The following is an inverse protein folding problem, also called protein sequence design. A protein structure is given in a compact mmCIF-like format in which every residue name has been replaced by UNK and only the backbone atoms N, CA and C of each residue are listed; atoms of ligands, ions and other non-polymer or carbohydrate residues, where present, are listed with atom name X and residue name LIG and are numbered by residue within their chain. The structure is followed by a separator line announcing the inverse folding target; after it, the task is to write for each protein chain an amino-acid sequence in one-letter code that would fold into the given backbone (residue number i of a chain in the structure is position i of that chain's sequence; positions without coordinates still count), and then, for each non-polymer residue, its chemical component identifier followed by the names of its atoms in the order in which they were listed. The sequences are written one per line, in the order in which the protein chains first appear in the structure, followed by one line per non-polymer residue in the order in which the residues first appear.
data_IF_337598945142
#
_entry.id   IF_337598945142
#
_cell.length_a   1.000
_cell.length_b   1.000
_cell.length_c   1.000
_cell.angle_alpha   90.00
_cell.angle_beta   90.00
_cell.angle_gamma   90.00
#
_symmetry.space_group_name_H-M   'P 1'
#
loop_
_entity.id
_entity.type
_entity.pdbx_description
1 polymer ?
#
# COMPACT_ATOMS: atom_id res chain seq x y z
N UNK A 1 -13.88 10.88 20.41
CA UNK A 1 -13.94 9.02 21.16
C UNK A 1 -14.29 8.53 20.28
N UNK A 2 -13.02 8.06 19.19
CA UNK A 2 -13.02 6.58 18.71
C UNK A 2 -11.86 5.86 19.25
N UNK A 3 -11.69 5.44 19.62
CA UNK A 3 -10.58 4.65 20.56
C UNK A 3 -10.77 3.13 20.17
N UNK A 4 -9.87 2.76 18.94
CA UNK A 4 -9.32 1.40 19.83
C UNK A 4 -8.32 0.64 18.66
N UNK A 5 -6.93 0.56 18.67
CA UNK A 5 -6.36 -0.44 18.79
C UNK A 5 -5.13 -0.03 19.74
N UNK A 6 -4.35 -0.52 20.27
CA UNK A 6 -3.06 -0.92 21.44
C UNK A 6 -2.40 -2.20 20.15
N UNK A 7 -1.79 -2.09 19.54
CA UNK A 7 -0.99 -3.10 18.53
C UNK A 7 0.05 -3.63 19.67
N UNK A 8 0.04 -4.24 21.01
CA UNK A 8 0.66 -4.54 21.47
C UNK A 8 1.54 -5.47 20.69
N UNK A 9 3.52 -5.03 20.58
CA UNK A 9 4.82 -5.43 20.13
C UNK A 9 4.92 -7.03 20.19
N UNK A 10 5.48 -7.33 19.92
CA UNK A 10 6.02 -8.56 19.74
C UNK A 10 6.52 -9.18 18.10
N UNK A 11 8.26 -8.97 18.17
CA UNK A 11 9.39 -8.61 18.88
C UNK A 11 10.29 -7.70 18.17
N UNK A 12 10.64 -6.61 18.55
CA UNK A 12 12.02 -6.00 18.08
C UNK A 12 11.66 -4.89 16.97
N UNK A 13 10.35 -4.10 16.86
CA UNK A 13 10.22 -2.88 15.89
C UNK A 13 10.05 -1.96 16.23
N UNK A 14 10.62 -0.82 16.41
CA UNK A 14 10.73 0.47 16.74
C UNK A 14 9.59 0.83 15.88
N UNK A 15 8.80 1.10 15.94
CA UNK A 15 8.32 2.40 15.15
C UNK A 15 8.78 3.47 14.48
N UNK A 16 8.95 3.93 13.89
CA UNK A 16 10.13 5.51 13.66
C UNK A 16 8.98 6.28 13.41
N UNK A 17 8.20 6.55 14.28
CA UNK A 17 7.46 8.36 14.10
C UNK A 17 8.64 9.30 13.99
N UNK A 18 8.48 9.62 12.68
CA UNK A 18 9.46 11.01 12.37
C UNK A 18 8.54 12.17 12.59
N UNK A 19 8.85 12.85 13.50
CA UNK A 19 8.36 14.18 13.85
C UNK A 19 8.64 15.05 12.83
N UNK A 20 7.74 15.15 11.87
CA UNK A 20 8.26 16.63 10.95
C UNK A 20 7.12 17.61 11.41
N UNK A 21 8.26 18.65 11.52
CA UNK A 21 7.69 19.84 11.67
C UNK A 21 6.47 20.17 10.60
N UNK A 22 5.17 21.27 11.08
CA UNK A 22 4.32 21.38 9.94
C UNK A 22 4.87 21.83 9.08
N UNK A 23 5.34 22.37 8.23
CA UNK A 23 6.16 22.42 6.56
C UNK A 23 6.31 21.38 6.30
N UNK A 24 6.93 20.39 7.00
CA UNK A 24 7.23 19.10 6.58
C UNK A 24 6.21 18.35 5.87
N UNK A 25 5.16 18.59 6.92
CA UNK A 25 4.11 17.58 6.93
C UNK A 25 2.97 18.23 5.29
N UNK A 26 3.24 19.56 4.98
CA UNK A 26 2.56 20.51 3.86
C UNK A 26 3.34 19.82 2.74
N UNK A 27 4.55 19.56 3.01
CA UNK A 27 5.15 19.31 1.95
C UNK A 27 5.30 17.98 1.29
N UNK A 28 5.16 16.99 1.98
CA UNK A 28 4.47 15.24 2.28
C UNK A 28 3.59 15.50 1.29
N UNK A 29 2.30 16.32 2.20
CA UNK A 29 1.36 16.20 1.47
C UNK A 29 0.70 16.42 -0.06
N UNK A 30 1.82 17.61 -0.83
CA UNK A 30 1.68 18.25 -1.89
C UNK A 30 2.45 17.41 -2.86
N UNK A 31 3.70 16.63 -2.09
CA UNK A 31 4.15 15.48 -2.70
C UNK A 31 3.48 14.03 -3.62
N UNK A 32 2.91 13.98 -2.50
CA UNK A 32 1.48 12.85 -2.39
C UNK A 32 0.32 12.95 -2.87
N UNK A 33 0.04 14.31 -2.99
CA UNK A 33 -0.84 14.68 -4.39
C UNK A 33 -0.94 14.92 -5.45
N UNK A 34 0.30 15.09 -5.80
CA UNK A 34 1.16 15.07 -7.33
C UNK A 34 1.55 13.50 -7.85
N UNK A 35 2.25 12.68 -6.25
CA UNK A 35 2.16 11.48 -7.24
C UNK A 35 0.72 10.82 -7.29
N UNK A 36 0.18 10.37 -6.55
CA UNK A 36 -1.18 10.03 -6.43
C UNK A 36 -1.46 10.20 -7.91
N UNK A 37 -1.81 11.47 -7.96
CA UNK A 37 -3.39 11.78 -9.30
C UNK A 37 -2.12 11.22 -11.14
N UNK A 38 -0.72 11.46 -10.75
CA UNK A 38 0.16 10.74 -11.74
C UNK A 38 0.41 9.41 -11.54
N UNK A 39 -0.34 8.65 -10.97
CA UNK A 39 0.10 7.54 -10.97
C UNK A 39 -1.55 6.68 -11.51
N UNK A 40 -2.36 7.06 -10.83
CA UNK A 40 -4.31 7.26 -11.18
C UNK A 40 -4.01 7.60 -12.80
N UNK A 41 -3.79 8.82 -13.52
CA UNK A 41 -4.17 8.77 -14.87
C UNK A 41 -3.16 8.02 -15.71
N UNK A 42 -2.15 7.37 -15.17
CA UNK A 42 -1.24 6.43 -15.94
C UNK A 42 -1.30 5.07 -15.57
N UNK A 43 -2.13 4.99 -14.86
CA UNK A 43 -2.75 3.18 -14.33
C UNK A 43 -1.74 2.66 -13.55
N UNK A 44 -0.42 3.55 -13.57
CA UNK A 44 0.65 2.36 -13.07
C UNK A 44 0.14 0.96 -11.86
N UNK A 45 -0.86 1.39 -11.24
CA UNK A 45 -0.88 0.51 -10.06
C UNK A 45 -2.21 -0.31 -10.89
N UNK A 46 -1.68 -1.68 -10.75
CA UNK A 46 -2.66 -3.14 -10.98
C UNK A 46 -4.36 -2.88 -10.79
N UNK A 47 -4.82 -3.30 -11.10
CA UNK A 47 -6.76 -2.97 -10.75
C UNK A 47 -6.50 -3.90 -9.51
N UNK A 48 -5.98 -5.04 -9.05
CA UNK A 48 -6.31 -5.88 -7.97
C UNK A 48 -5.94 -5.08 -6.61
N UNK A 49 -4.50 -3.94 -6.79
CA UNK A 49 -3.96 -3.09 -5.65
C UNK A 49 -5.28 -2.54 -4.99
N UNK A 50 -5.19 -2.81 -3.90
CA UNK A 50 -6.47 -2.07 -2.87
C UNK A 50 -5.56 -1.20 -1.33
N UNK A 51 -4.62 -1.54 -1.42
CA UNK A 51 -3.35 -0.70 -0.04
C UNK A 51 -3.37 0.83 -1.22
N UNK A 52 -3.76 1.93 -0.17
CA UNK A 52 -3.26 3.24 -0.62
C UNK A 52 -3.70 3.67 -1.65
N UNK A 53 -4.82 3.43 -2.29
CA UNK A 53 -5.52 3.79 -3.25
C UNK A 53 -7.18 4.22 -3.12
N UNK A 54 -7.34 5.62 -3.38
CA UNK A 54 -8.27 5.89 -3.45
C UNK A 54 -9.55 5.61 -3.65
N UNK A 55 -10.91 5.40 -3.01
CA UNK A 55 -11.66 4.83 -2.84
C UNK A 55 -11.64 3.30 -2.99
N UNK A 56 -10.74 2.74 -2.29
CA UNK A 56 -10.64 1.13 -2.35
C UNK A 56 -10.35 1.29 -0.67
N UNK A 57 -10.98 0.34 0.02
CA UNK A 57 -10.84 -0.14 1.10
C UNK A 57 -10.35 -1.82 1.31
N UNK A 58 -9.81 -2.24 2.81
CA UNK A 58 -9.93 -3.66 3.43
C UNK A 58 -11.32 -4.50 2.80
N UNK A 59 -12.14 -3.52 2.75
CA UNK A 59 -14.00 -4.70 2.65
C UNK A 59 -13.79 -5.00 0.97
N UNK A 60 -13.51 -3.29 0.35
CA UNK A 60 -13.78 -4.23 -1.16
C UNK A 60 -12.09 -4.86 -1.33
N UNK A 61 -11.29 -4.73 -0.90
CA UNK A 61 -10.12 -5.88 -1.20
C UNK A 61 -10.59 -7.16 -0.60
N UNK A 62 -11.36 -7.68 0.55
CA UNK A 62 -11.97 -8.52 0.92
C UNK A 62 -13.03 -9.42 -0.37
N UNK A 63 -13.58 -8.86 -0.19
CA UNK A 63 -15.14 -8.60 -1.47
C UNK A 63 -14.86 -9.16 -3.13
N UNK A 64 -13.70 -8.78 -3.28
CA UNK A 64 -13.05 -9.12 -4.37
C UNK A 64 -11.73 -10.12 -4.62
N UNK A 65 -11.50 -10.35 -3.23
CA UNK A 65 -10.65 -11.94 -2.93
C UNK A 65 -11.42 -13.38 -2.66
N UNK A 66 -13.01 -12.96 -2.13
CA UNK A 66 -13.53 -13.73 -2.30
C UNK A 66 -14.33 -14.12 -3.55
N UNK A 67 -14.83 -12.92 -3.88
CA UNK A 67 -15.62 -13.60 -5.71
C UNK A 67 -14.41 -14.34 -6.31
N UNK A 68 -13.49 -13.84 -6.42
CA UNK A 68 -12.37 -15.11 -7.17
C UNK A 68 -12.20 -16.34 -6.77
N UNK A 69 -12.34 -16.09 -5.51
CA UNK A 69 -11.69 -17.42 -4.90
C UNK A 69 -13.18 -18.78 -5.05
N UNK A 70 -14.78 -18.17 -4.95
CA UNK A 70 -16.06 -18.70 -4.88
C UNK A 70 -15.64 -18.79 -6.46
N UNK A 71 -15.22 -18.25 -7.24
CA UNK A 71 -15.30 -18.78 -8.75
C UNK A 71 -14.85 -19.75 -9.36
N UNK A 72 -13.49 -19.69 -8.33
CA UNK A 72 -12.98 -21.00 -8.73
C UNK A 72 -13.08 -22.14 -7.86
N UNK A 73 -13.74 -21.96 -7.07
CA UNK A 73 -14.52 -23.55 -6.49
C UNK A 73 -15.51 -23.83 -6.70
N UNK A 74 -16.88 -22.65 -7.37
CA UNK A 74 -17.41 -23.21 -8.14
C UNK A 74 -17.39 -23.96 -9.67
N UNK A 75 -16.11 -23.61 -9.93
CA UNK A 75 -15.66 -24.34 -11.18
C UNK A 75 -14.77 -25.52 -11.02
N UNK A 76 -15.02 -26.21 -9.74
CA UNK A 76 -14.14 -27.04 -8.97
C UNK A 76 -12.93 -27.27 -8.69
N UNK A 77 -12.24 -25.94 -8.89
CA UNK A 77 -10.88 -26.09 -8.75
C UNK A 77 -10.49 -25.57 -7.34
N UNK A 78 -8.84 -26.77 -7.17
CA UNK A 78 -8.56 -26.41 -5.79
C UNK A 78 -7.98 -25.33 -5.60
N UNK A 79 -8.37 -24.28 -4.39
CA UNK A 79 -7.96 -23.23 -4.49
C UNK A 79 -7.09 -23.05 -2.73
N UNK A 80 -5.55 -22.34 -2.94
CA UNK A 80 -4.93 -22.16 -1.74
C UNK A 80 -4.49 -20.68 -2.25
N UNK A 81 -4.18 -20.13 -0.35
CA UNK A 81 -3.83 -18.94 -0.11
C UNK A 81 -2.59 -18.79 0.49
N UNK A 82 -1.94 -18.02 -0.12
CA UNK A 82 -0.32 -17.60 0.58
C UNK A 82 -0.62 -16.18 1.03
N UNK A 83 -0.59 -16.30 2.35
CA UNK A 83 -0.39 -14.85 2.48
C UNK A 83 1.42 -14.24 2.84
N UNK A 84 1.60 -13.23 2.26
CA UNK A 84 2.66 -12.58 2.23
C UNK A 84 2.99 -11.42 3.09
N UNK A 85 3.92 -11.01 3.98
CA UNK A 85 4.20 -9.12 4.43
C UNK A 85 5.66 -9.47 4.32
N UNK A 86 5.84 -7.59 4.24
CA UNK A 86 7.39 -7.44 4.31
C UNK A 86 8.16 -6.92 6.05
N UNK A 87 8.47 -7.73 6.17
CA UNK A 87 9.49 -7.13 7.69
C UNK A 87 9.79 -5.53 7.02
N UNK A 88 9.61 -4.64 8.47
CA UNK A 88 9.86 -3.13 8.25
C UNK A 88 9.90 -2.54 6.61
N UNK A 89 9.03 -3.05 5.92
CA UNK A 89 8.89 -2.74 4.56
C UNK A 89 9.23 -1.17 4.24
N UNK A 90 8.75 -0.38 4.59
CA UNK A 90 8.91 1.30 4.61
C UNK A 90 10.68 1.08 5.10
N UNK A 91 11.41 0.72 6.38
CA UNK A 91 12.66 1.30 6.53
C UNK A 91 14.01 0.18 5.56
N UNK A 92 13.34 -0.76 5.08
CA UNK A 92 14.27 -1.94 4.45
C UNK A 92 14.05 -1.32 2.27
N UNK A 93 13.47 -0.60 2.38
CA UNK A 93 13.42 0.15 0.66
C UNK A 93 14.41 1.34 0.41
N UNK A 94 15.56 0.43 -0.52
CA UNK A 94 16.63 1.09 -0.97
C UNK A 94 16.30 2.52 -2.05
N UNK A 95 16.92 3.61 -1.64
CA UNK A 95 16.91 4.74 -1.87
C UNK A 95 17.05 5.05 -3.63
N UNK A 96 17.78 3.93 -4.21
CA UNK A 96 18.31 3.65 -5.95
C UNK A 96 17.36 3.16 -6.22
N UNK A 97 16.89 1.92 -5.86
CA UNK A 97 15.63 0.92 -6.00
C UNK A 97 14.41 1.53 -6.47
N UNK A 98 13.97 3.08 -5.26
CA UNK A 98 12.56 3.64 -5.53
C UNK A 98 13.25 4.52 -6.09
N UNK A 99 14.50 5.35 -6.52
CA UNK A 99 14.51 6.22 -7.46
C UNK A 99 14.12 5.85 -9.35
N UNK A 100 14.61 4.47 -9.63
CA UNK A 100 14.74 3.83 -10.62
C UNK A 100 13.50 3.18 -10.73
N UNK A 101 12.32 2.96 -9.71
CA UNK A 101 11.28 3.13 -9.95
C UNK A 101 10.04 4.19 -10.00
N UNK A 102 10.65 5.11 -9.76
CA UNK A 102 9.35 6.43 -10.29
C UNK A 102 9.67 6.84 -11.42
N UNK A 103 11.06 6.74 -11.67
CA UNK A 103 11.48 6.98 -13.23
C UNK A 103 10.87 6.05 -14.43
N UNK A 104 10.93 4.64 -13.66
CA UNK A 104 10.00 3.76 -14.99
C UNK A 104 8.70 4.13 -14.64
N UNK A 105 7.80 4.80 -13.87
CA UNK A 105 6.38 5.25 -13.77
C UNK A 105 6.35 6.82 -14.47
N UNK A 106 7.74 6.94 -14.96
CA UNK A 106 7.66 8.27 -15.48
C UNK A 106 7.53 9.56 -14.93
N UNK A 107 7.84 9.52 -13.78
CA UNK A 107 7.74 10.61 -13.01
C UNK A 107 9.39 11.24 -12.88
N UNK A 108 9.68 11.81 -14.04
CA UNK A 108 11.05 12.53 -14.23
C UNK A 108 10.95 13.75 -13.72
N UNK A 109 12.19 14.59 -13.11
CA UNK A 109 12.60 15.69 -12.45
C UNK A 109 11.94 16.79 -13.34
#
# INVERSE_FOLDING_TARGET
MCGLMPRKDFITGKCSYTHTFIPGKVMEQLVLDVVSKHVEEKKVIRSGQHGFIKGKSYLTNLIAFYDGMTGWVDEGRAVDVVYLDFSKAFGTVSHNILIAKLRQCGLQE
#
